data_IF_866937822209
#
_entry.id   IF_866937822209
#
_cell.length_a   1.000
_cell.length_b   1.000
_cell.length_c   1.000
_cell.angle_alpha   90.00
_cell.angle_beta   90.00
_cell.angle_gamma   90.00
#
_symmetry.space_group_name_H-M   'P 1'
#
loop_
_entity.id
_entity.type
_entity.pdbx_description
1 polymer ?
#
# COMPACT_ATOMS: atom_id res chain seq x y z
N UNK A 1 -0.51 12.24 -3.45
CA UNK A 1 0.16 12.85 -2.59
C UNK A 1 1.76 12.98 -3.18
N UNK A 2 2.33 11.74 -3.15
CA UNK A 2 3.63 11.18 -3.65
C UNK A 2 4.09 12.24 -4.94
N UNK A 3 3.41 11.88 -5.98
CA UNK A 3 3.44 12.57 -7.06
C UNK A 3 4.04 14.25 -6.89
N UNK A 4 2.89 15.05 -6.51
CA UNK A 4 2.66 16.14 -5.90
C UNK A 4 4.16 16.42 -5.25
N UNK A 5 4.56 15.88 -3.89
CA UNK A 5 5.72 15.88 -3.59
C UNK A 5 7.78 16.00 -4.34
N UNK A 6 7.02 14.92 -5.52
CA UNK A 6 8.04 15.05 -5.93
C UNK A 6 8.17 15.75 -7.21
N UNK A 7 7.19 16.44 -7.69
CA UNK A 7 7.32 18.07 -8.35
C UNK A 7 7.53 18.63 -7.49
N UNK A 8 7.62 18.88 -6.16
CA UNK A 8 8.40 20.49 -5.34
C UNK A 8 9.85 19.86 -5.02
N UNK A 9 9.99 18.47 -4.90
CA UNK A 9 11.40 17.87 -5.07
C UNK A 9 12.38 18.62 -6.53
N UNK A 10 11.52 18.20 -7.81
CA UNK A 10 11.86 18.47 -8.93
C UNK A 10 12.18 20.56 -8.99
N UNK A 11 10.85 20.68 -8.37
CA UNK A 11 11.18 22.28 -8.77
C UNK A 11 12.01 23.47 -7.44
N UNK A 12 12.67 22.40 -6.25
CA UNK A 12 13.56 23.67 -5.23
C UNK A 12 13.93 21.73 -5.31
N UNK A 13 15.39 21.76 -6.00
CA UNK A 13 16.08 20.33 -5.41
C UNK A 13 16.93 20.47 -4.54
N UNK A 14 16.39 20.25 -3.16
CA UNK A 14 17.14 20.32 -1.76
C UNK A 14 17.02 19.22 -0.69
N UNK A 15 18.39 18.84 -0.06
CA UNK A 15 18.25 18.15 1.01
C UNK A 15 16.67 17.78 1.51
N UNK A 16 15.99 18.94 2.09
CA UNK A 16 14.84 19.12 2.74
C UNK A 16 14.02 18.43 1.96
N UNK A 17 14.05 19.02 0.60
CA UNK A 17 12.48 17.96 -0.32
C UNK A 17 12.81 17.21 -0.21
N UNK A 18 13.97 16.27 -0.49
CA UNK A 18 14.08 15.05 -0.34
C UNK A 18 13.87 14.13 0.85
N UNK A 19 14.20 14.78 1.96
CA UNK A 19 14.16 14.20 2.93
C UNK A 19 12.25 13.93 3.26
N UNK A 20 11.45 15.14 2.79
CA UNK A 20 10.45 15.57 3.13
C UNK A 20 9.66 14.27 2.26
N UNK A 21 10.25 14.03 1.32
CA UNK A 21 9.28 13.32 0.14
C UNK A 21 9.58 11.22 0.86
N UNK A 22 11.13 11.13 1.23
CA UNK A 22 10.96 10.10 2.15
C UNK A 22 10.23 9.46 2.88
N UNK A 23 10.09 10.68 4.15
CA UNK A 23 9.26 10.73 5.50
C UNK A 23 7.81 10.60 4.86
N UNK A 24 7.16 11.37 4.07
CA UNK A 24 6.08 11.40 3.30
C UNK A 24 5.45 9.46 2.64
N UNK A 25 6.39 9.07 1.82
CA UNK A 25 5.98 7.65 1.24
C UNK A 25 6.34 6.79 2.61
N UNK A 26 7.14 6.93 3.42
CA UNK A 26 7.46 6.18 4.80
C UNK A 26 6.13 6.41 6.06
N UNK A 27 5.75 7.64 5.91
CA UNK A 27 4.40 7.61 6.70
C UNK A 27 2.84 7.05 6.27
N UNK A 28 2.94 7.51 4.78
CA UNK A 28 1.48 6.82 3.93
C UNK A 28 1.61 4.91 4.19
N UNK A 29 3.01 4.69 3.57
CA UNK A 29 3.00 2.64 4.06
C UNK A 29 2.70 2.80 5.44
N UNK A 30 3.51 3.18 6.51
CA UNK A 30 2.45 2.64 8.11
C UNK A 30 1.23 3.52 8.06
N UNK A 31 0.94 4.53 7.49
CA UNK A 31 -0.57 4.66 8.05
C UNK A 31 -1.67 3.04 7.29
N UNK A 32 -1.07 3.14 6.33
CA UNK A 32 -1.91 1.72 5.27
C UNK A 32 -1.82 0.40 5.79
N UNK A 33 -0.94 0.26 6.60
CA UNK A 33 -0.60 -1.01 6.95
C UNK A 33 -0.59 -1.08 8.33
N UNK A 34 -0.45 -0.24 9.24
CA UNK A 34 -0.75 -0.19 10.54
C UNK A 34 -2.45 0.63 10.77
N UNK A 35 -3.06 0.78 10.22
CA UNK A 35 -4.64 1.56 10.21
C UNK A 35 -5.39 1.30 9.25
N UNK A 36 -5.19 1.16 7.84
CA UNK A 36 -6.37 1.47 6.69
C UNK A 36 -6.70 -0.74 6.82
N UNK A 37 -5.19 -1.43 6.24
CA UNK A 37 -5.81 -2.87 5.91
C UNK A 37 -6.26 -3.31 7.20
N UNK A 38 -6.10 -3.36 8.16
CA UNK A 38 -6.54 -4.04 9.23
C UNK A 38 -8.14 -3.47 9.56
N UNK A 39 -7.95 -2.35 9.31
CA UNK A 39 -10.09 -1.95 9.49
C UNK A 39 -10.70 -2.37 8.17
N UNK A 40 -9.83 -2.16 7.10
CA UNK A 40 -10.23 -2.97 5.47
C UNK A 40 -10.63 -4.27 5.96
N UNK A 41 -10.00 -5.06 6.40
CA UNK A 41 -10.20 -6.61 7.07
C UNK A 41 -11.01 -6.85 7.40
N UNK A 42 -11.20 -6.38 8.71
CA UNK A 42 -12.11 -5.97 9.97
C UNK A 42 -13.51 -5.62 9.22
N UNK A 43 -13.44 -4.98 8.43
CA UNK A 43 -15.10 -4.60 7.82
C UNK A 43 -15.49 -5.09 6.54
N UNK A 44 -14.54 -5.74 5.69
CA UNK A 44 -15.03 -6.24 4.45
C UNK A 44 -13.91 -7.63 4.61
N UNK A 45 -13.40 -7.78 5.19
CA UNK A 45 -13.10 -9.66 5.08
C UNK A 45 -12.74 -10.15 3.89
N UNK A 46 -13.19 -10.92 3.72
CA UNK A 46 -12.77 -12.02 2.22
C UNK A 46 -12.64 -10.99 1.17
N UNK A 47 -13.86 -10.23 1.09
CA UNK A 47 -13.94 -9.15 -0.12
C UNK A 47 -13.27 -8.61 -0.42
N UNK A 48 -12.21 -7.60 0.04
CA UNK A 48 -11.10 -6.95 0.34
C UNK A 48 -9.76 -7.99 -0.16
N UNK A 49 -9.72 -9.05 0.48
CA UNK A 49 -8.37 -9.89 0.33
C UNK A 49 -9.10 -10.41 -1.35
N UNK A 50 -10.01 -10.53 -2.14
CA UNK A 50 -10.32 -10.62 -3.60
C UNK A 50 -9.65 -9.67 -4.19
N UNK A 51 -10.02 -7.82 -4.10
CA UNK A 51 -9.98 -6.92 -4.25
C UNK A 51 -8.33 -7.09 -4.56
N UNK A 52 -7.58 -6.87 -3.07
CA UNK A 52 -6.45 -6.94 -3.49
C UNK A 52 -5.45 -7.90 -3.87
N UNK A 53 -5.74 -8.50 -4.03
CA UNK A 53 -4.89 -9.68 -4.68
C UNK A 53 -4.90 -9.43 -6.16
N UNK A 54 -6.23 -8.02 -6.88
CA UNK A 54 -6.14 -7.72 -8.37
C UNK A 54 -5.25 -6.50 -7.88
N UNK A 55 -5.04 -5.69 -7.55
CA UNK A 55 -5.11 -3.94 -7.90
C UNK A 55 -3.56 -3.67 -7.50
N UNK A 56 -2.88 -4.68 -6.05
CA UNK A 56 -1.94 -4.07 -5.57
C UNK A 56 -2.10 -2.95 -4.45
N UNK A 57 -1.04 -2.61 -3.88
CA UNK A 57 -1.14 -1.47 -2.96
C UNK A 57 -1.00 -0.20 -2.80
N UNK A 58 -0.45 0.60 -4.02
CA UNK A 58 -0.51 1.89 -4.27
C UNK A 58 0.03 1.88 -5.61
N UNK A 59 1.30 1.44 -6.15
CA UNK A 59 1.23 1.09 -7.37
C UNK A 59 -0.16 0.31 -8.22
N UNK A 60 -0.07 0.11 -9.44
CA UNK A 60 -0.18 -1.27 -10.32
C UNK A 60 0.71 -2.41 -9.90
N UNK A 61 0.08 -3.24 -10.06
CA UNK A 61 0.97 -4.80 -9.19
C UNK A 61 1.81 -4.75 -8.06
N UNK A 62 2.30 -4.05 -7.67
CA UNK A 62 2.78 -3.60 -6.01
C UNK A 62 2.90 -3.76 -5.28
N UNK A 63 3.10 -4.90 -4.32
CA UNK A 63 2.58 -5.47 -3.33
C UNK A 63 1.28 -6.17 -2.95
N UNK A 64 0.87 -7.48 -4.15
CA UNK A 64 -0.37 -7.94 -4.02
C UNK A 64 -0.37 -9.22 -2.97
N UNK A 65 -1.66 -9.00 -2.16
CA UNK A 65 -1.75 -10.36 -1.00
C UNK A 65 -1.90 -11.45 -2.05
N UNK A 66 -1.06 -12.28 -1.43
CA UNK A 66 -0.82 -13.69 -2.76
C UNK A 66 -2.15 -14.25 -1.39
N UNK A 67 -3.23 -14.70 -2.27
CA UNK A 67 -4.52 -15.33 -1.43
C UNK A 67 -4.11 -17.15 -1.22
N UNK A 68 -3.55 -17.51 -0.24
CA UNK A 68 -3.27 -18.21 0.39
C UNK A 68 -4.16 -19.52 1.22
N UNK A 69 -5.73 -19.14 0.69
CA UNK A 69 -6.81 -19.74 1.05
C UNK A 69 -7.10 -21.09 0.57
N UNK A 70 -6.49 -21.24 -0.89
CA UNK A 70 -6.37 -22.49 -1.43
C UNK A 70 -5.71 -23.70 -1.17
N UNK A 71 -4.84 -23.66 0.52
CA UNK A 71 -4.11 -24.65 0.56
C UNK A 71 -5.10 -25.59 1.30
N UNK A 72 -6.22 -25.36 1.96
CA UNK A 72 -6.85 -25.87 2.56
C UNK A 72 -8.23 -26.93 2.44
N UNK A 73 -8.54 -26.49 1.25
CA UNK A 73 -9.34 -27.33 0.71
C UNK A 73 -9.05 -28.72 -0.30
N UNK A 74 -7.78 -29.11 -0.54
CA UNK A 74 -7.43 -30.47 -1.21
C UNK A 74 -6.92 -31.52 0.13
N UNK A 75 -8.67 -31.75 0.51
CA UNK A 75 -8.84 -32.84 0.89
C UNK A 75 -9.53 -34.20 0.12
N UNK A 76 -8.86 -34.98 -0.19
CA UNK A 76 -9.44 -36.31 -0.30
C UNK A 76 -8.85 -37.30 0.98
#
# INVERSE_FOLDING_TARGET
MVLAMAGVLIMTPNAISAAALMALIAGMELQVRAVEEPYLLKAHGPDFLAYAARVGRFVPFVGRMRNTQQATDGGP
#
